data_IF_108985434281
#
_entry.id   IF_108985434281
#
_cell.length_a   1.000
_cell.length_b   1.000
_cell.length_c   1.000
_cell.angle_alpha   90.00
_cell.angle_beta   90.00
_cell.angle_gamma   90.00
#
_symmetry.space_group_name_H-M   'P 1'
#
loop_
_entity.id
_entity.type
_entity.pdbx_description
1 polymer ?
#
# COMPACT_ATOMS: atom_id res chain seq x y z
N UNK A 1 -11.52 0.97 0.88
CA UNK A 1 -12.50 0.50 1.92
C UNK A 1 -12.20 1.43 2.83
N UNK A 2 -10.66 1.23 3.26
CA UNK A 2 -9.92 1.63 4.49
C UNK A 2 -10.35 3.21 4.31
N UNK A 3 -10.10 3.75 3.18
CA UNK A 3 -10.33 5.68 2.99
C UNK A 3 -11.93 5.58 4.03
N UNK A 4 -12.83 4.75 3.46
CA UNK A 4 -14.88 5.20 3.44
C UNK A 4 -14.55 4.94 5.30
N UNK A 5 -13.83 3.76 5.90
CA UNK A 5 -13.98 3.77 7.24
C UNK A 5 -13.11 4.77 8.21
N UNK A 6 -11.76 5.18 7.34
CA UNK A 6 -11.11 6.78 8.11
C UNK A 6 -12.24 7.75 8.26
N UNK A 7 -12.61 8.31 6.83
CA UNK A 7 -13.71 9.55 6.79
C UNK A 7 -14.70 9.97 7.70
N UNK A 8 -15.26 8.32 7.91
CA UNK A 8 -16.48 7.85 8.83
C UNK A 8 -15.69 8.28 10.42
N UNK A 9 -14.50 7.86 10.44
CA UNK A 9 -14.07 7.62 12.20
C UNK A 9 -13.52 9.29 12.22
N UNK A 10 -13.10 9.80 11.30
CA UNK A 10 -12.41 11.76 11.97
C UNK A 10 -13.97 12.17 11.91
N UNK A 11 -14.96 12.30 11.06
CA UNK A 11 -16.22 12.59 11.50
C UNK A 11 -16.61 12.42 13.00
N UNK A 12 -16.64 11.10 13.33
CA UNK A 12 -17.46 10.94 15.06
C UNK A 12 -15.70 11.73 16.26
N UNK A 13 -14.51 11.82 15.74
CA UNK A 13 -13.85 12.44 16.18
C UNK A 13 -13.88 13.81 16.50
N UNK A 14 -14.37 14.61 15.49
CA UNK A 14 -14.74 16.15 15.22
C UNK A 14 -16.01 16.43 15.96
N UNK A 15 -17.05 15.31 16.46
CA UNK A 15 -18.20 15.20 17.32
C UNK A 15 -17.65 15.15 18.80
N UNK A 16 -16.85 14.25 19.36
CA UNK A 16 -16.97 14.07 20.53
C UNK A 16 -15.08 13.94 21.34
N UNK A 17 -14.87 14.95 22.13
CA UNK A 17 -14.00 14.84 22.53
C UNK A 17 -13.39 14.44 23.16
N UNK A 18 -13.16 13.12 23.40
CA UNK A 18 -12.85 12.06 24.42
C UNK A 18 -13.03 10.89 24.16
N UNK A 19 -13.05 9.88 23.07
CA UNK A 19 -12.92 8.43 23.21
C UNK A 19 -12.21 7.82 22.45
N UNK A 20 -10.82 8.34 22.13
CA UNK A 20 -9.73 7.55 21.61
C UNK A 20 -9.12 6.76 22.06
N UNK A 21 -9.41 5.12 22.01
CA UNK A 21 -8.87 3.52 22.29
C UNK A 21 -7.24 3.70 21.80
N UNK A 22 -6.58 3.89 23.19
CA UNK A 22 -5.51 3.55 23.70
C UNK A 22 -4.40 2.86 22.77
N UNK A 23 -5.37 1.90 22.05
CA UNK A 23 -4.27 0.59 21.80
C UNK A 23 -3.49 0.90 20.27
N UNK A 24 -4.30 1.80 19.58
CA UNK A 24 -3.39 2.37 18.56
C UNK A 24 -3.03 3.61 18.56
N UNK A 25 -3.00 3.68 19.58
CA UNK A 25 -1.83 5.58 20.38
C UNK A 25 -0.22 5.19 19.37
N UNK A 26 0.16 4.10 19.94
CA UNK A 26 2.12 3.78 19.07
C UNK A 26 1.88 4.45 17.31
N UNK A 27 0.46 4.15 16.83
CA UNK A 27 0.39 4.45 15.24
C UNK A 27 0.30 5.85 14.82
N UNK A 28 -0.50 6.70 16.07
CA UNK A 28 -0.73 7.89 15.81
C UNK A 28 0.43 8.76 14.97
N UNK A 29 0.67 9.75 13.97
CA UNK A 29 1.18 10.50 13.46
C UNK A 29 0.62 12.11 14.14
N UNK A 30 1.89 12.84 14.28
CA UNK A 30 1.84 14.39 14.48
C UNK A 30 0.66 14.77 13.75
N UNK A 31 0.52 14.36 12.70
CA UNK A 31 0.19 15.29 11.61
C UNK A 31 -0.19 14.19 10.22
N UNK A 32 -1.59 14.64 10.23
CA UNK A 32 -2.02 13.64 8.78
C UNK A 32 -0.95 13.86 7.62
N UNK A 33 -0.73 12.33 7.19
CA UNK A 33 0.17 12.51 5.69
C UNK A 33 -0.69 13.24 4.50
N UNK A 34 0.25 14.05 3.74
CA UNK A 34 -0.63 14.54 2.81
C UNK A 34 -0.19 13.98 1.23
N UNK A 35 -0.30 12.59 1.45
CA UNK A 35 -0.43 11.51 0.48
C UNK A 35 -1.90 10.92 1.14
N UNK A 36 -2.31 10.24 -0.27
CA UNK A 36 -4.14 9.91 0.22
C UNK A 36 -3.50 8.39 0.57
N UNK A 37 -4.30 7.75 1.15
CA UNK A 37 -4.32 6.08 1.30
C UNK A 37 -3.73 4.96 -0.22
N UNK A 38 -4.26 5.67 -0.91
CA UNK A 38 -4.48 4.95 -2.46
C UNK A 38 -2.90 4.87 -2.87
N UNK A 39 -2.41 6.16 -3.14
CA UNK A 39 -1.35 6.81 -3.51
C UNK A 39 0.02 5.91 -2.68
N UNK A 40 -0.44 5.95 -1.33
CA UNK A 40 0.48 5.18 -0.12
C UNK A 40 0.46 3.76 -0.54
N UNK A 41 -0.75 3.05 -0.93
CA UNK A 41 -0.43 1.82 -1.55
C UNK A 41 0.24 1.66 -2.08
N UNK A 42 0.17 2.32 -3.53
CA UNK A 42 0.44 2.38 -5.13
C UNK A 42 2.61 2.37 -4.64
N UNK A 43 2.60 3.37 -3.82
CA UNK A 43 4.13 3.01 -3.56
C UNK A 43 4.87 2.42 -3.04
N UNK A 44 4.18 1.83 -1.85
CA UNK A 44 4.62 0.67 -0.93
C UNK A 44 4.87 -0.84 -2.37
N UNK A 45 3.41 -0.97 -2.75
CA UNK A 45 3.76 -2.11 -4.10
C UNK A 45 4.88 -2.25 -4.83
N UNK A 46 5.10 -0.71 -5.82
CA UNK A 46 6.09 -0.62 -6.55
C UNK A 46 7.48 -0.52 -6.11
N UNK A 47 7.79 -0.29 -4.77
CA UNK A 47 9.16 -0.38 -4.37
C UNK A 47 9.12 -1.18 -3.76
N UNK A 48 8.66 -2.05 -2.81
CA UNK A 48 8.73 -3.24 -1.84
C UNK A 48 8.58 -4.91 -2.52
N UNK A 49 8.12 -4.50 -3.77
CA UNK A 49 8.69 -5.55 -4.18
C UNK A 49 7.82 -7.21 -3.53
N UNK A 50 6.96 -6.59 -2.77
CA UNK A 50 6.42 -8.07 -1.88
C UNK A 50 4.59 -8.58 -2.53
N UNK A 51 4.83 -9.56 -2.45
CA UNK A 51 3.65 -10.44 -2.90
C UNK A 51 2.29 -9.59 -2.12
N UNK A 52 1.54 -9.97 -3.89
CA UNK A 52 -0.14 -9.01 -3.47
C UNK A 52 -0.77 -9.62 -2.47
N UNK A 53 -0.47 -11.10 -2.13
CA UNK A 53 -1.18 -11.58 -0.61
C UNK A 53 -0.64 -10.84 0.92
N UNK A 54 0.88 -10.02 0.24
CA UNK A 54 0.84 -9.25 1.49
C UNK A 54 0.12 -7.97 2.08
N UNK A 55 -0.61 -7.28 1.09
CA UNK A 55 -1.90 -6.59 1.37
C UNK A 55 -2.66 -7.25 1.74
N UNK A 56 -3.33 -8.60 0.68
CA UNK A 56 -4.70 -9.10 1.62
C UNK A 56 -4.47 -9.36 3.04
N UNK A 57 -3.03 -10.36 3.54
CA UNK A 57 -2.79 -10.46 5.31
C UNK A 57 -2.96 -8.84 5.69
N UNK A 58 -2.07 -7.70 5.39
CA UNK A 58 -1.97 -6.90 6.03
C UNK A 58 -3.48 -6.30 5.97
N UNK A 59 -4.55 -6.41 5.52
CA UNK A 59 -5.81 -5.70 6.10
C UNK A 59 -6.37 -6.97 6.76
N UNK A 60 -6.05 -8.21 6.75
CA UNK A 60 -6.57 -9.14 7.75
C UNK A 60 -5.91 -9.10 9.31
N UNK A 61 -4.68 -8.04 9.35
CA UNK A 61 -3.91 -7.93 10.27
C UNK A 61 -4.71 -6.22 11.00
N UNK A 62 -5.20 -5.41 10.05
CA UNK A 62 -5.73 -4.21 10.25
C UNK A 62 -7.46 -4.83 10.83
N UNK A 63 -7.94 -5.47 10.35
CA UNK A 63 -9.50 -5.74 10.41
C UNK A 63 -9.54 -6.73 11.86
N UNK A 64 -8.18 -7.65 12.20
CA UNK A 64 -8.15 -8.38 13.66
C UNK A 64 -7.72 -7.59 14.76
N UNK A 65 -6.90 -6.39 14.58
CA UNK A 65 -6.41 -5.08 15.63
C UNK A 65 -8.25 -4.42 15.54
N UNK A 66 -8.64 -4.12 14.85
CA UNK A 66 -10.17 -3.04 15.32
C UNK A 66 -11.25 -4.00 15.89
N UNK A 67 -11.24 -5.46 15.24
CA UNK A 67 -12.49 -6.00 15.89
C UNK A 67 -11.65 -6.39 17.31
N UNK A 68 -10.58 -6.71 17.73
CA UNK A 68 -10.10 -6.92 18.74
C UNK A 68 -9.71 -5.51 20.35
N UNK A 69 -9.91 -4.56 19.48
CA UNK A 69 -10.11 -2.99 20.16
C UNK A 69 -10.89 -2.38 19.56
N UNK A 70 -12.61 -2.67 19.44
CA UNK A 70 -13.51 -1.52 19.45
C UNK A 70 -13.65 0.18 19.44
N UNK A 71 -13.08 0.51 20.61
CA UNK A 71 -12.71 1.45 21.14
C UNK A 71 -11.43 2.29 20.05
N UNK A 72 -10.93 1.44 19.54
CA UNK A 72 -9.41 2.57 18.97
C UNK A 72 -10.10 2.44 17.60
N UNK A 73 -10.28 3.95 17.31
CA UNK A 73 -10.43 4.04 15.72
C UNK A 73 -9.54 4.32 14.97
N UNK A 74 -9.60 3.78 13.65
CA UNK A 74 -8.80 4.03 12.47
C UNK A 74 -9.11 4.86 12.25
N UNK A 75 -8.33 6.15 11.92
CA UNK A 75 -8.21 7.47 11.72
C UNK A 75 -6.85 8.10 10.33
N UNK A 76 -7.59 9.25 10.17
CA UNK A 76 -6.14 9.64 8.97
C UNK A 76 -4.65 10.05 9.61
N UNK A 77 -5.21 10.02 11.05
CA UNK A 77 -3.70 10.04 11.64
C UNK A 77 -3.05 8.79 12.02
N UNK A 78 -3.47 7.74 12.13
CA UNK A 78 -3.02 6.80 12.28
C UNK A 78 -3.03 5.32 10.72
N UNK A 79 -3.80 5.35 10.16
CA UNK A 79 -4.07 4.41 8.87
C UNK A 79 -2.85 4.23 8.00
N UNK A 80 -1.74 4.75 7.75
CA UNK A 80 -0.94 5.09 6.79
C UNK A 80 0.27 4.30 7.79
N UNK A 81 0.81 4.52 9.10
CA UNK A 81 1.66 3.76 9.63
C UNK A 81 0.83 2.45 10.18
N UNK A 82 -0.13 2.75 10.84
CA UNK A 82 -0.63 0.88 10.67
C UNK A 82 -0.77 -0.23 9.14
N UNK A 83 -0.87 0.61 8.61
CA UNK A 83 -0.80 -0.08 6.75
C UNK A 83 0.51 -0.70 6.48
N UNK A 84 1.41 0.57 6.81
CA UNK A 84 2.46 0.19 6.24
C UNK A 84 3.20 -1.06 7.04
N UNK A 85 3.17 -1.05 8.57
CA UNK A 85 3.59 -2.20 9.41
C UNK A 85 3.12 -3.05 9.06
N UNK A 86 1.75 -3.46 9.11
CA UNK A 86 0.67 -4.54 8.74
C UNK A 86 1.61 -5.07 7.36
N UNK A 87 1.79 -4.86 6.15
CA UNK A 87 2.59 -4.78 4.71
C UNK A 87 4.21 -5.86 5.21
N UNK A 88 4.68 -4.73 6.13
CA UNK A 88 6.05 -4.95 6.37
C UNK A 88 5.97 -6.43 7.16
N UNK A 89 5.14 -6.85 8.34
CA UNK A 89 4.84 -8.24 8.79
C UNK A 89 4.15 -9.26 8.23
N UNK A 90 3.34 -8.94 7.20
CA UNK A 90 2.93 -9.78 5.89
C UNK A 90 3.85 -10.55 5.58
N UNK A 91 5.03 -9.52 4.77
CA UNK A 91 6.05 -9.82 3.88
C UNK A 91 7.38 -10.86 4.55
N UNK A 92 7.58 -10.97 5.68
CA UNK A 92 8.51 -11.41 6.71
C UNK A 92 7.63 -12.96 7.14
N UNK A 93 6.04 -12.83 6.87
CA UNK A 93 6.09 -14.36 7.00
C UNK A 93 5.17 -15.20 6.28
N UNK A 94 4.99 -14.31 4.69
CA UNK A 94 4.34 -15.20 3.31
C UNK A 94 5.49 -15.01 2.27
N UNK A 95 6.38 -14.02 2.50
CA UNK A 95 7.46 -14.01 1.13
C UNK A 95 8.98 -14.56 1.39
N UNK A 96 9.57 -15.60 0.75
CA UNK A 96 10.69 -16.40 1.34
C UNK A 96 11.78 -15.01 0.99
N UNK A 97 11.33 -14.50 0.09
CA UNK A 97 12.55 -12.90 -0.08
C UNK A 97 11.97 -11.41 0.29
N UNK A 98 11.99 -10.93 1.43
CA UNK A 98 11.61 -10.23 2.14
C UNK A 98 12.69 -9.05 2.39
N UNK A 99 12.71 -7.30 2.50
CA UNK A 99 13.09 -6.65 2.34
C UNK A 99 13.56 -6.20 4.14
N UNK A 100 14.09 -5.94 4.78
CA UNK A 100 14.51 -5.28 5.84
C UNK A 100 13.95 -3.94 6.67
N UNK A 101 13.73 -3.89 7.73
CA UNK A 101 12.86 -2.63 7.55
C UNK A 101 13.74 -1.22 7.79
N UNK A 102 14.48 -1.35 7.50
CA UNK A 102 15.50 0.13 7.06
C UNK A 102 14.98 0.01 5.73
N UNK A 103 14.88 -0.50 4.45
CA UNK A 103 14.20 -0.62 3.18
C UNK A 103 12.72 -0.04 3.71
N UNK A 104 11.67 -0.74 4.29
CA UNK A 104 10.30 -0.48 4.12
C UNK A 104 10.26 0.99 5.11
N UNK A 105 11.14 1.22 5.84
CA UNK A 105 10.76 2.57 7.00
C UNK A 105 11.52 3.93 5.54
N UNK A 106 12.42 3.96 4.52
CA UNK A 106 12.44 4.44 3.83
C UNK A 106 11.40 4.39 2.56
N UNK A 107 10.57 3.47 2.47
CA UNK A 107 9.53 3.76 1.51
C UNK A 107 8.63 3.84 2.18
N UNK A 108 8.09 4.13 3.49
CA UNK A 108 6.71 4.35 4.23
C UNK A 108 7.00 5.94 4.44
N UNK A 109 8.36 6.23 4.68
CA UNK A 109 8.72 7.80 4.93
C UNK A 109 8.65 7.73 6.53
N UNK A 110 8.67 6.85 7.39
CA UNK A 110 9.14 6.73 8.54
C UNK A 110 10.60 6.48 8.67
N UNK A 111 10.72 6.75 10.53
CA UNK A 111 12.46 6.20 10.61
C UNK A 111 12.27 4.75 11.29
N UNK A 112 13.85 4.43 11.04
CA UNK A 112 13.63 2.81 11.23
C UNK A 112 13.91 2.27 12.87
N UNK A 113 13.89 3.64 13.54
CA UNK A 113 13.58 3.26 15.42
C UNK A 113 12.06 3.42 15.06
N UNK A 114 11.65 4.25 15.01
CA UNK A 114 9.70 4.35 14.92
C UNK A 114 9.31 2.98 13.88
N UNK A 115 9.61 2.69 12.79
CA UNK A 115 9.25 0.84 12.11
C UNK A 115 9.27 0.08 13.20
N UNK A 116 10.66 0.01 13.55
CA UNK A 116 10.80 -1.40 14.18
C UNK A 116 10.53 -1.48 15.32
N UNK A 117 10.18 -0.06 16.59
CA UNK A 117 8.87 -0.12 17.52
C UNK A 117 7.36 -0.46 16.96
N UNK A 118 7.38 0.22 16.15
CA UNK A 118 5.73 -0.20 15.71
C UNK A 118 5.39 -1.47 14.88
N UNK A 119 6.53 -2.27 14.52
CA UNK A 119 6.57 -3.45 14.13
C UNK A 119 5.89 -4.43 15.65
N UNK A 120 6.85 -4.26 16.78
CA UNK A 120 6.81 -4.91 17.61
C UNK A 120 5.05 -4.51 18.45
N UNK A 121 5.05 -3.34 18.34
CA UNK A 121 3.76 -2.96 18.65
C UNK A 121 2.37 -3.77 18.19
N UNK A 122 2.46 -4.26 16.54
CA UNK A 122 1.79 -4.67 15.92
C UNK A 122 1.50 -6.27 16.61
N UNK A 123 2.70 -6.64 17.03
CA UNK A 123 3.14 -8.06 17.22
C UNK A 123 1.99 -8.44 18.64
N UNK A 124 2.82 -7.40 19.43
CA UNK A 124 1.14 -7.50 20.74
C UNK A 124 -0.23 -7.20 20.52
N UNK A 125 -0.49 -6.40 19.68
CA UNK A 125 -2.24 -6.67 19.35
C UNK A 125 -2.48 -7.59 18.89
N UNK A 126 -1.78 -8.33 17.94
CA UNK A 126 -2.13 -9.66 17.46
C UNK A 126 -2.00 -10.85 18.11
N UNK A 127 -1.08 -10.53 19.59
CA UNK A 127 -0.45 -11.27 20.40
C UNK A 127 0.25 -12.83 19.86
N UNK A 128 1.29 -11.98 18.70
CA UNK A 128 2.04 -12.92 17.69
C UNK A 128 1.24 -13.86 16.73
N UNK A 129 -0.13 -13.96 16.68
CA UNK A 129 -0.81 -14.47 16.20
C UNK A 129 -1.06 -14.11 14.59
N UNK A 130 -0.07 -14.08 13.57
CA UNK A 130 0.42 -13.46 12.26
C UNK A 130 -0.36 -14.68 11.29
N UNK A 131 -0.19 -15.53 11.89
CA UNK A 131 -1.26 -16.62 11.17
C UNK A 131 -2.51 -16.42 10.36
N UNK A 132 -2.34 -16.80 9.31
CA UNK A 132 -3.73 -16.68 8.11
C UNK A 132 -3.70 -18.27 7.67
N UNK A 133 -5.00 -18.78 7.82
CA UNK A 133 -5.30 -20.31 6.92
C UNK A 133 -6.25 -19.73 5.46
N UNK A 134 -5.90 -20.52 4.93
CA UNK A 134 -6.04 -20.59 3.25
C UNK A 134 -7.59 -20.04 3.12
N UNK A 135 -8.16 -20.44 3.88
CA UNK A 135 -9.74 -20.39 3.76
C UNK A 135 -10.09 -18.93 4.16
N UNK A 136 -9.51 -18.47 5.13
CA UNK A 136 -9.71 -16.97 5.80
C UNK A 136 -9.06 -15.83 4.80
N UNK A 137 -8.12 -16.27 3.38
CA UNK A 137 -6.93 -15.65 2.85
C UNK A 137 -7.97 -15.44 1.86
N UNK A 138 -8.91 -16.71 1.42
CA UNK A 138 -9.73 -16.68 -0.01
C UNK A 138 -11.21 -16.23 0.39
N UNK A 139 -11.56 -15.98 1.59
CA UNK A 139 -12.62 -15.07 2.27
C UNK A 139 -12.38 -14.05 1.97
N UNK A 140 -11.10 -12.92 2.51
CA UNK A 140 -10.91 -11.81 2.41
C UNK A 140 -10.74 -11.35 0.71
N UNK A 141 -10.03 -12.30 0.24
CA UNK A 141 -9.77 -12.20 -1.68
C UNK A 141 -11.69 -12.04 -1.82
N UNK A 142 -12.11 -12.81 -1.75
CA UNK A 142 -13.34 -12.55 -2.22
C UNK A 142 -13.99 -11.39 -1.76
N UNK A 143 -13.87 -11.31 -0.97
CA UNK A 143 -14.64 -9.75 0.24
C UNK A 143 -14.12 -8.67 -0.66
N UNK A 144 -12.27 -8.17 -0.93
CA UNK A 144 -12.11 -7.26 -1.68
C UNK A 144 -12.32 -7.27 -2.93
N UNK A 145 -12.73 -8.45 -3.77
CA UNK A 145 -13.01 -8.30 -5.03
C UNK A 145 -14.40 -7.51 -5.15
N UNK A 146 -15.36 -8.03 -3.72
CA UNK A 146 -17.17 -7.31 -4.14
C UNK A 146 -16.34 -5.99 -3.77
N UNK A 147 -15.92 -5.71 -3.16
CA UNK A 147 -15.73 -4.27 -2.48
C UNK A 147 -15.26 -3.15 -3.82
N UNK A 148 -14.27 -3.81 -4.23
CA UNK A 148 -14.15 -3.11 -5.68
C UNK A 148 -14.85 -3.14 -6.45
N UNK A 149 -15.89 -4.03 -6.85
CA UNK A 149 -16.85 -4.42 -7.93
C UNK A 149 -17.91 -3.23 -7.77
N UNK A 150 -18.05 -3.06 -6.19
CA UNK A 150 -19.51 -2.07 -5.50
C UNK A 150 -18.91 -0.53 -5.83
N UNK A 151 -17.42 -0.21 -5.48
CA UNK A 151 -17.17 0.90 -5.65
C UNK A 151 -16.92 1.65 -7.33
N UNK A 152 -16.29 0.43 -8.46
CA UNK A 152 -16.26 0.59 -9.73
C UNK A 152 -17.41 0.61 -10.30
N UNK A 153 -18.05 0.12 -10.08
CA UNK A 153 -19.88 0.52 -10.37
C UNK A 153 -20.80 1.75 -10.30
N UNK A 154 -19.88 1.97 -9.11
CA UNK A 154 -20.30 3.50 -9.10
C UNK A 154 -19.16 4.58 -10.29
N UNK A 155 -18.39 4.57 -10.86
CA UNK A 155 -17.24 4.90 -11.54
C UNK A 155 -17.26 3.74 -12.81
N UNK A 156 -18.07 3.93 -13.85
CA UNK A 156 -17.61 3.52 -15.03
C UNK A 156 -18.15 4.83 -15.63
N UNK A 157 -17.08 5.68 -16.77
CA UNK A 157 -17.23 4.88 -17.78
C UNK A 157 -15.51 5.42 -18.47
N UNK A 158 -14.72 5.05 -18.87
CA UNK A 158 -14.51 4.50 -20.42
C UNK A 158 -13.27 2.66 -20.04
N UNK A 159 -13.26 1.58 -20.56
CA UNK A 159 -12.18 1.12 -21.17
C UNK A 159 -11.93 1.27 -22.39
N UNK A 160 -11.14 2.15 -23.06
CA UNK A 160 -10.70 1.76 -24.46
C UNK A 160 -10.76 0.17 -24.99
N UNK A 161 -12.04 -0.13 -26.09
CA UNK A 161 -11.48 -1.35 -26.21
C UNK A 161 -10.43 -1.69 -27.36
N UNK A 162 -9.74 -2.50 -27.75
CA UNK A 162 -8.75 -2.66 -28.70
C UNK A 162 -9.76 -3.11 -29.65
N UNK A 163 -9.74 -1.94 -30.51
CA UNK A 163 -10.16 -2.13 -32.11
C UNK A 163 -8.66 -2.45 -33.20
N UNK A 164 -8.77 -3.66 -33.54
CA UNK A 164 -7.52 -3.69 -34.96
C UNK A 164 -8.13 -3.48 -36.03
N UNK A 165 -7.49 -2.26 -36.86
CA UNK A 165 -8.35 -2.21 -38.33
C UNK A 165 -7.00 -1.61 -39.08
N UNK A 166 -6.21 -2.47 -39.96
CA UNK A 166 -5.26 -1.71 -40.80
C UNK A 166 -5.66 -1.10 -42.13
N UNK A 167 -5.62 0.05 -42.41
CA UNK A 167 -5.35 0.40 -43.34
C UNK A 167 -4.26 1.30 -43.60
N UNK A 168 -3.11 1.58 -44.56
CA UNK A 168 -1.81 2.11 -45.19
C UNK A 168 -2.94 3.86 -45.15
N UNK A 169 -2.10 5.09 -44.93
CA UNK A 169 -1.46 5.60 -45.62
C UNK A 169 -0.52 6.28 -45.54
N UNK A 170 0.38 6.44 -46.54
CA UNK A 170 2.13 6.97 -46.39
C UNK A 170 2.25 8.83 -47.39
N UNK A 171 2.64 9.47 -46.28
CA UNK A 171 3.12 10.55 -46.53
C UNK A 171 4.32 11.08 -46.66
N UNK A 172 5.43 10.55 -47.48
CA UNK A 172 7.05 11.45 -47.27
C UNK A 172 6.89 13.08 -46.90
N UNK A 173 7.68 13.89 -46.83
CA UNK A 173 9.10 14.08 -47.26
C UNK A 173 9.84 14.96 -46.15
N UNK A 174 11.50 14.46 -45.62
CA UNK A 174 12.22 15.29 -45.77
C UNK A 174 12.35 16.32 -44.59
N UNK A 175 13.71 16.56 -43.96
CA UNK A 175 14.82 16.79 -44.28
C UNK A 175 15.95 17.28 -42.88
N UNK A 176 17.26 17.16 -42.42
CA UNK A 176 18.64 16.61 -43.05
C UNK A 176 19.45 16.40 -41.96
N UNK A 177 20.61 16.41 -42.67
CA UNK A 177 21.76 15.17 -42.13
C UNK A 177 22.77 16.65 -41.15
N UNK A 178 23.60 15.85 -40.14
CA UNK A 178 25.06 16.55 -40.01
C UNK A 178 25.40 14.95 -39.24
N UNK A 179 26.71 14.64 -39.41
CA UNK A 179 27.72 13.82 -38.86
C UNK A 179 28.45 14.21 -37.47
N UNK A 180 28.36 13.24 -37.01
CA UNK A 180 30.34 12.74 -36.65
C UNK A 180 30.56 10.82 -36.32
N UNK A 181 31.92 10.44 -36.84
CA UNK A 181 31.75 9.40 -36.75
C UNK A 181 32.74 8.77 -35.86
N UNK A 182 32.21 7.59 -35.42
CA UNK A 182 33.76 6.52 -34.66
C UNK A 182 35.58 7.14 -34.77
N UNK A 183 35.09 5.64 -32.98
CA UNK A 183 36.27 5.50 -32.63
C UNK A 183 37.68 5.35 -32.87
N UNK A 184 38.33 5.37 -32.71
CA UNK A 184 39.34 4.04 -32.72
C UNK A 184 40.41 3.68 -31.32
N UNK A 185 40.43 2.34 -31.31
CA UNK A 185 41.38 2.35 -29.83
C UNK A 185 43.06 2.45 -30.47
N UNK A 186 43.56 2.59 -28.67
CA UNK A 186 45.03 2.03 -29.14
C UNK A 186 45.07 1.32 -27.73
N UNK A 187 46.32 0.34 -27.60
CA UNK A 187 46.57 -0.37 -26.66
C UNK A 187 48.02 0.56 -26.09
N UNK A 188 48.36 0.38 -24.69
CA UNK A 188 49.10 0.90 -24.33
C UNK A 188 49.79 -0.40 -23.28
N UNK A 189 51.51 -0.64 -23.13
CA UNK A 189 52.26 -1.60 -22.19
C UNK A 189 52.20 -0.54 -21.09
#
# INVERSE_FOLDING_TARGET
>A
MLERLVSRNDQLLHGSGSWLGKSLGPFHGVREPGISLEKYIERIYKYTSCSPSCFVVGFVYIDRVLHKYPDSLLVSLNVHRLLLTSVLVASKILDDVHYNNAFYARVGGVSITELNRLEIELLFLLDFGVTVSSRVFESYCQHLEKEVVRCNGAAAIERPATTNTATDDVTEISVQDTHISSSPSQLVD
#
